data_IF_086575810490
#
_entry.id   IF_086575810490
#
_cell.length_a   1.000
_cell.length_b   1.000
_cell.length_c   1.000
_cell.angle_alpha   90.00
_cell.angle_beta   90.00
_cell.angle_gamma   90.00
#
_symmetry.space_group_name_H-M   'P 1'
#
loop_
_entity.id
_entity.type
_entity.pdbx_description
1 polymer ?
#
# COMPACT_ATOMS: atom_id res chain seq x y z
N UNK A 1 74.40 21.23 -21.59
CA UNK A 1 73.24 20.68 -21.72
C UNK A 1 72.64 19.90 -20.39
N UNK A 2 71.66 20.01 -20.27
CA UNK A 2 71.33 19.70 -19.13
C UNK A 2 69.57 18.90 -19.34
N UNK A 3 69.66 17.57 -19.02
CA UNK A 3 68.31 16.93 -19.16
C UNK A 3 67.39 16.98 -17.66
N UNK A 4 66.21 17.20 -18.17
CA UNK A 4 65.36 17.33 -17.26
C UNK A 4 65.28 15.96 -16.24
N UNK A 5 65.01 15.98 -14.84
CA UNK A 5 65.07 14.53 -14.20
C UNK A 5 63.44 14.55 -14.35
N UNK A 6 63.02 13.88 -15.58
CA UNK A 6 61.55 12.95 -15.32
C UNK A 6 61.27 12.42 -14.07
N UNK A 7 60.29 12.94 -13.12
CA UNK A 7 59.86 12.23 -11.79
C UNK A 7 59.14 11.11 -12.12
N UNK A 8 59.82 10.12 -12.29
CA UNK A 8 59.32 8.71 -12.95
C UNK A 8 58.30 8.38 -11.52
N UNK A 9 56.99 8.28 -11.99
CA UNK A 9 55.93 8.25 -10.88
C UNK A 9 55.71 6.53 -9.91
N UNK A 10 56.60 6.22 -9.16
CA UNK A 10 56.50 5.15 -8.98
C UNK A 10 55.24 4.75 -7.40
N UNK A 11 54.27 3.92 -8.10
CA UNK A 11 53.34 3.70 -7.45
C UNK A 11 53.94 2.83 -6.10
N UNK A 12 53.74 3.40 -4.83
CA UNK A 12 54.01 2.91 -3.69
C UNK A 12 52.67 2.11 -3.08
N UNK A 13 53.03 1.32 -2.31
CA UNK A 13 51.75 0.80 -1.28
C UNK A 13 50.75 1.45 -0.67
N UNK A 14 51.16 3.35 -0.79
CA UNK A 14 50.10 3.74 -0.47
C UNK A 14 49.52 4.66 -1.49
N UNK A 15 49.85 4.55 -2.12
CA UNK A 15 48.98 4.72 -3.78
C UNK A 15 48.10 4.24 -4.10
N UNK A 16 48.34 3.07 -3.81
CA UNK A 16 47.10 1.92 -4.12
C UNK A 16 46.30 1.57 -3.31
N UNK A 17 46.34 1.80 -1.68
CA UNK A 17 45.85 2.02 -0.54
C UNK A 17 44.83 3.22 -0.57
N UNK A 18 44.95 4.75 -1.17
CA UNK A 18 44.60 5.67 -1.28
C UNK A 18 43.78 4.94 -2.83
N UNK A 19 44.32 4.89 -4.07
CA UNK A 19 43.16 4.60 -4.93
C UNK A 19 41.96 3.34 -4.54
N UNK A 20 42.23 2.36 -3.68
CA UNK A 20 41.23 1.06 -3.18
C UNK A 20 40.21 2.08 -2.42
N UNK A 21 40.50 2.92 -1.48
CA UNK A 21 39.48 3.91 -0.36
C UNK A 21 39.01 4.38 -1.55
N UNK A 22 39.34 4.82 -2.33
CA UNK A 22 38.61 6.27 -2.70
C UNK A 22 37.75 5.49 -3.71
N UNK A 23 38.51 4.42 -4.67
CA UNK A 23 37.23 3.24 -5.30
C UNK A 23 36.04 2.68 -4.81
N UNK A 24 36.09 2.23 -3.17
CA UNK A 24 35.00 1.97 -2.58
C UNK A 24 34.24 3.06 -1.90
N UNK A 25 34.97 4.32 -1.72
CA UNK A 25 34.40 5.17 -1.17
C UNK A 25 33.33 5.87 -1.99
N UNK A 26 33.61 5.96 -3.40
CA UNK A 26 32.72 6.36 -4.61
C UNK A 26 31.27 5.53 -4.73
N UNK A 27 31.85 4.11 -4.52
CA UNK A 27 31.27 3.02 -5.03
C UNK A 27 30.18 2.93 -3.69
N UNK A 28 30.59 3.39 -2.25
CA UNK A 28 29.19 3.47 -1.23
C UNK A 28 28.46 4.61 -1.25
N UNK A 29 29.14 5.83 -1.76
CA UNK A 29 28.44 7.07 -1.80
C UNK A 29 27.47 6.96 -3.20
N UNK A 30 27.40 6.10 -3.86
CA UNK A 30 26.38 6.06 -4.99
C UNK A 30 25.85 5.19 -4.62
N UNK A 31 25.69 4.09 -3.79
CA UNK A 31 24.69 3.00 -3.47
C UNK A 31 23.76 3.75 -2.21
N UNK A 32 24.70 4.59 -1.26
CA UNK A 32 24.26 5.19 0.13
C UNK A 32 22.57 6.68 -0.94
N UNK A 33 23.31 6.98 -2.37
CA UNK A 33 22.81 8.11 -2.94
C UNK A 33 21.55 7.09 -3.46
N UNK A 34 21.64 6.13 -3.95
CA UNK A 34 20.78 5.19 -4.72
C UNK A 34 19.99 4.90 -3.47
N UNK A 35 19.94 4.55 -1.96
CA UNK A 35 18.94 4.16 -1.12
C UNK A 35 18.59 5.43 -0.70
N UNK A 36 19.26 6.40 -0.55
CA UNK A 36 18.34 7.80 -0.07
C UNK A 36 17.26 7.91 -1.20
N UNK A 37 17.91 7.73 -2.65
CA UNK A 37 16.88 8.04 -3.56
C UNK A 37 15.95 7.21 -3.55
N UNK A 38 15.94 5.69 -3.59
CA UNK A 38 14.76 4.99 -4.09
C UNK A 38 13.88 4.75 -2.41
N UNK A 39 13.91 5.61 -1.38
CA UNK A 39 13.47 5.79 -0.13
C UNK A 39 12.61 7.29 -0.65
N UNK A 40 13.60 8.10 -1.45
CA UNK A 40 12.66 9.47 -1.23
C UNK A 40 11.92 9.21 -2.66
N UNK A 41 11.78 8.61 -3.70
CA UNK A 41 11.35 7.96 -4.69
C UNK A 41 10.84 6.59 -4.75
N UNK A 42 9.08 6.79 -4.46
CA UNK A 42 7.97 6.63 -4.82
C UNK A 42 7.75 4.69 -4.00
N UNK A 43 6.68 4.20 -4.09
CA UNK A 43 5.54 3.68 -3.27
C UNK A 43 5.45 2.12 -4.11
N UNK A 44 4.53 1.59 -4.09
CA UNK A 44 4.53 0.26 -4.20
C UNK A 44 4.41 -0.28 -5.76
N UNK A 45 5.11 -1.25 -5.10
CA UNK A 45 5.40 -2.37 -6.50
C UNK A 45 3.98 -2.94 -6.97
N UNK A 46 3.52 -2.16 -8.32
CA UNK A 46 2.61 -2.43 -9.16
C UNK A 46 3.08 -4.02 -9.75
N UNK A 47 2.20 -4.84 -9.19
CA UNK A 47 2.24 -6.21 -9.75
C UNK A 47 1.08 -6.13 -10.98
N UNK A 48 1.51 -5.51 -12.57
CA UNK A 48 0.71 -5.72 -13.89
C UNK A 48 0.55 -7.09 -14.02
N UNK A 49 -1.00 -7.11 -13.71
CA UNK A 49 -1.76 -8.36 -14.71
C UNK A 49 -2.91 -7.81 -15.53
N UNK A 50 -3.31 -7.85 -16.48
CA UNK A 50 -4.14 -7.39 -17.33
C UNK A 50 -5.64 -8.31 -17.52
N UNK A 51 -6.67 -7.85 -17.54
CA UNK A 51 -8.17 -7.86 -17.92
C UNK A 51 -9.08 -8.76 -17.50
N UNK A 52 -10.52 -8.55 -17.92
CA UNK A 52 -11.72 -9.22 -18.17
C UNK A 52 -12.29 -8.92 -16.33
N UNK A 53 -13.33 -7.97 -16.40
CA UNK A 53 -14.71 -7.88 -17.15
C UNK A 53 -15.87 -8.94 -15.82
N UNK A 54 -16.46 -7.91 -15.15
CA UNK A 54 -17.93 -7.89 -15.74
C UNK A 54 -18.75 -8.78 -14.76
N UNK A 55 -19.70 -9.42 -13.74
CA UNK A 55 -20.47 -9.40 -13.00
C UNK A 55 -20.18 -11.00 -12.16
N UNK A 56 -19.94 -10.88 -11.38
CA UNK A 56 -20.22 -11.30 -10.00
C UNK A 56 -18.72 -11.32 -9.01
N UNK A 57 -19.60 -10.17 -8.09
CA UNK A 57 -19.04 -9.39 -7.05
C UNK A 57 -18.02 -10.41 -6.15
N UNK A 58 -17.19 -10.98 -6.46
CA UNK A 58 -16.16 -11.99 -5.65
C UNK A 58 -14.79 -12.06 -6.13
N UNK A 59 -13.89 -11.59 -5.37
CA UNK A 59 -12.29 -11.87 -5.03
C UNK A 59 -11.75 -11.03 -6.09
N UNK A 60 -10.73 -9.99 -6.27
CA UNK A 60 -9.30 -10.03 -5.76
C UNK A 60 -8.93 -9.43 -5.10
N UNK A 61 -8.36 -9.52 -3.83
CA UNK A 61 -7.39 -10.15 -3.22
C UNK A 61 -5.78 -9.24 -3.81
N UNK A 62 -5.49 -8.29 -3.12
CA UNK A 62 -4.38 -7.58 -3.21
C UNK A 62 -3.50 -7.17 -1.39
N UNK A 63 -4.85 -7.63 -0.87
CA UNK A 63 -4.30 -6.99 0.69
C UNK A 63 -3.77 -8.47 1.26
N UNK A 64 -4.07 -9.67 1.21
CA UNK A 64 -4.14 -10.87 1.60
C UNK A 64 -2.99 -11.13 2.51
N UNK A 65 -1.47 -10.60 2.11
CA UNK A 65 -0.92 -11.21 3.06
C UNK A 65 -0.81 -10.67 4.44
N UNK A 66 -1.63 -9.14 4.59
CA UNK A 66 -1.30 -8.98 6.51
C UNK A 66 -2.79 -9.11 6.86
N UNK A 67 -3.66 -9.75 5.67
CA UNK A 67 -5.12 -10.25 7.21
C UNK A 67 -5.07 -11.73 6.76
N UNK A 68 -4.34 -12.71 6.02
CA UNK A 68 -3.59 -14.14 5.79
C UNK A 68 -2.98 -14.27 8.00
N UNK A 69 -2.31 -13.56 8.09
CA UNK A 69 -1.43 -13.73 9.42
C UNK A 69 -2.56 -13.91 10.44
N UNK A 70 -3.59 -13.17 10.88
CA UNK A 70 -4.74 -12.89 11.97
C UNK A 70 -5.73 -14.15 11.60
N UNK A 71 -5.83 -14.72 10.85
CA UNK A 71 -6.82 -15.56 10.40
C UNK A 71 -8.01 -15.26 9.76
N UNK A 72 -8.28 -14.10 9.68
CA UNK A 72 -9.59 -13.52 9.02
C UNK A 72 -9.58 -12.85 7.51
N UNK A 73 -10.66 -13.16 7.05
CA UNK A 73 -10.99 -13.22 5.90
C UNK A 73 -11.81 -11.81 6.00
N UNK A 74 -11.33 -10.69 5.19
CA UNK A 74 -11.80 -9.30 4.96
C UNK A 74 -12.32 -9.28 2.95
N UNK A 75 -13.32 -8.69 3.21
CA UNK A 75 -13.51 -8.09 1.62
C UNK A 75 -14.43 -6.27 1.63
N UNK A 76 -13.96 -5.73 1.05
CA UNK A 76 -14.54 -4.51 1.15
C UNK A 76 -14.89 -4.07 -0.65
N UNK A 77 -16.20 -3.54 -0.83
CA UNK A 77 -16.90 -3.20 -2.13
C UNK A 77 -17.23 -1.86 -2.06
N UNK A 78 -17.06 -1.26 -3.18
CA UNK A 78 -18.35 -0.43 -3.52
C UNK A 78 -19.91 -0.62 -3.58
N UNK A 79 -21.11 -0.26 -3.18
CA UNK A 79 -22.22 -0.87 -3.87
C UNK A 79 -23.09 0.73 -4.42
N UNK A 80 -23.76 0.63 -5.20
CA UNK A 80 -24.75 1.56 -5.42
C UNK A 80 -25.77 1.82 -4.45
N UNK A 81 -26.09 2.91 -3.73
CA UNK A 81 -27.09 3.38 -2.83
C UNK A 81 -27.70 4.59 -3.49
N UNK A 82 -29.20 4.65 -2.90
CA UNK A 82 -30.49 5.53 -2.74
C UNK A 82 -30.08 7.22 -2.68
N UNK A 83 -28.84 6.72 -1.78
CA UNK A 83 -27.67 8.53 -1.57
C UNK A 83 -26.59 8.50 -2.87
N UNK A 84 -26.55 7.55 -3.61
CA UNK A 84 -25.24 7.51 -4.61
C UNK A 84 -24.21 6.36 -4.39
N UNK A 85 -23.33 6.60 -3.51
CA UNK A 85 -22.45 4.88 -3.36
C UNK A 85 -22.31 4.97 -1.31
N UNK A 86 -22.35 3.62 -1.93
CA UNK A 86 -22.21 2.95 0.14
C UNK A 86 -20.89 2.04 -0.33
N UNK A 87 -20.26 1.87 0.83
CA UNK A 87 -18.82 1.03 0.59
C UNK A 87 -19.51 -0.08 1.85
N UNK A 88 -19.45 -1.04 1.03
CA UNK A 88 -19.42 -2.36 1.96
C UNK A 88 -18.63 -3.45 2.65
N UNK A 89 -18.18 -3.45 4.04
CA UNK A 89 -17.22 -4.68 4.20
C UNK A 89 -17.82 -5.59 4.62
N UNK A 90 -17.54 -6.98 4.39
CA UNK A 90 -17.65 -8.32 5.37
C UNK A 90 -16.70 -8.60 5.77
N UNK A 91 -16.57 -9.23 7.13
CA UNK A 91 -15.66 -9.72 8.16
C UNK A 91 -16.02 -10.88 8.61
N UNK A 92 -15.19 -11.96 8.18
CA UNK A 92 -15.36 -13.58 8.80
C UNK A 92 -14.41 -14.02 9.52
N UNK A 93 -14.41 -14.51 9.88
CA UNK A 93 -13.55 -15.54 10.99
C UNK A 93 -13.25 -16.63 9.92
N UNK A 94 -11.73 -17.28 10.79
CA UNK A 94 -11.09 -18.16 9.70
C UNK A 94 -12.40 -19.45 9.51
N UNK A 95 -13.00 -20.03 10.35
CA UNK A 95 -13.98 -21.00 9.87
C UNK A 95 -15.32 -20.37 9.22
N UNK A 96 -15.11 -19.51 8.60
CA UNK A 96 -16.28 -18.59 7.32
C UNK A 96 -17.56 -18.44 8.68
N UNK A 97 -17.18 -18.24 9.83
CA UNK A 97 -18.22 -17.41 10.35
C UNK A 97 -18.18 -16.11 10.83
N UNK A 98 -19.59 -15.49 10.63
CA UNK A 98 -19.52 -13.33 10.45
C UNK A 98 -18.79 -13.00 11.55
N UNK A 99 -18.29 -12.46 11.37
CA UNK A 99 -17.32 -11.46 12.81
C UNK A 99 -18.77 -10.15 13.13
N UNK A 100 -19.14 -10.20 14.01
CA UNK A 100 -20.12 -9.31 14.81
C UNK A 100 -19.97 -8.91 15.34
N UNK A 101 -19.94 -7.58 16.39
CA UNK A 101 -19.60 -6.86 16.60
C UNK A 101 -18.33 -6.07 16.83
N UNK A 102 -18.05 -5.93 16.13
CA UNK A 102 -16.59 -5.27 15.42
C UNK A 102 -16.69 -4.09 15.09
N UNK A 103 -16.02 -2.86 15.95
CA UNK A 103 -16.07 -1.99 15.42
C UNK A 103 -14.81 -1.64 14.51
N UNK A 104 -15.85 -0.91 13.15
CA UNK A 104 -14.77 -1.07 12.39
C UNK A 104 -14.96 0.97 11.85
N UNK A 105 -13.94 1.83 11.58
CA UNK A 105 -13.48 2.54 11.27
C UNK A 105 -12.36 2.94 10.25
N UNK A 106 -12.40 4.22 9.77
CA UNK A 106 -11.79 3.79 8.45
C UNK A 106 -11.97 5.22 7.36
N UNK A 107 -10.94 5.51 6.39
CA UNK A 107 -10.79 6.56 5.73
C UNK A 107 -10.81 6.15 4.36
N UNK A 108 -11.80 6.68 3.19
CA UNK A 108 -11.57 7.01 1.93
C UNK A 108 -10.67 7.32 1.48
N UNK A 109 -9.51 7.50 0.98
CA UNK A 109 -8.57 8.58 0.08
C UNK A 109 -8.51 8.64 -1.58
N UNK A 110 -8.12 9.68 -1.78
CA UNK A 110 -7.89 9.54 -2.98
C UNK A 110 -6.05 9.91 -3.16
N UNK A 111 -5.98 8.83 -3.98
CA UNK A 111 -4.54 8.02 -4.38
C UNK A 111 -3.30 9.28 -4.33
N UNK A 112 -3.96 10.06 -5.12
CA UNK A 112 -3.00 11.59 -5.32
C UNK A 112 -3.35 12.96 -4.37
N UNK A 113 -3.96 12.74 -3.54
CA UNK A 113 -4.46 13.58 -3.08
C UNK A 113 -4.79 13.68 -0.98
N UNK A 114 -4.40 13.48 0.08
CA UNK A 114 -4.49 13.76 1.27
C UNK A 114 -5.90 14.38 1.94
N UNK A 115 -5.93 15.11 0.94
CA UNK A 115 -7.12 16.21 2.12
C UNK A 115 -8.54 16.12 1.26
N UNK A 116 -8.41 14.81 0.48
CA UNK A 116 -9.78 14.62 0.12
C UNK A 116 -10.17 13.18 0.80
N UNK A 117 -9.24 12.85 1.92
CA UNK A 117 -9.56 11.87 3.21
C UNK A 117 -11.05 12.10 3.97
N UNK A 118 -12.00 10.99 3.40
CA UNK A 118 -13.18 10.89 4.16
C UNK A 118 -13.32 10.02 5.22
N UNK A 119 -13.21 10.52 6.20
CA UNK A 119 -13.71 9.60 7.59
C UNK A 119 -15.12 8.57 7.13
N UNK A 120 -14.76 7.22 7.37
CA UNK A 120 -15.83 6.42 7.67
C UNK A 120 -16.20 6.08 8.42
N UNK A 121 -17.39 6.20 8.92
CA UNK A 121 -18.33 4.99 10.15
C UNK A 121 -19.13 3.91 9.66
N UNK A 122 -18.63 2.96 9.97
CA UNK A 122 -19.47 1.77 9.64
C UNK A 122 -20.55 1.70 10.40
N UNK A 123 -21.48 0.81 9.82
CA UNK A 123 -22.55 0.35 10.98
C UNK A 123 -22.99 -1.50 10.38
N UNK A 124 -22.67 -1.47 11.19
CA UNK A 124 -23.15 -3.72 11.23
C UNK A 124 -24.69 -3.58 10.65
N UNK A 125 -24.92 -4.01 9.76
CA UNK A 125 -26.38 -4.79 9.17
C UNK A 125 -26.28 -5.90 9.18
N UNK A 126 -25.90 -6.80 10.32
CA UNK A 126 -25.93 -8.47 10.32
C UNK A 126 -25.35 -8.99 8.76
N UNK A 127 -25.02 -10.84 9.53
CA UNK A 127 -24.12 -11.56 8.88
C UNK A 127 -22.92 -10.79 8.73
N UNK A 128 -22.08 -10.20 9.85
CA UNK A 128 -20.35 -10.23 9.65
C UNK A 128 -20.68 -8.64 8.40
N UNK A 129 -21.20 -7.88 8.17
CA UNK A 129 -21.60 -6.60 7.21
C UNK A 129 -21.50 -5.65 7.45
N UNK A 130 -20.60 -4.50 7.15
CA UNK A 130 -20.78 -3.42 7.32
C UNK A 130 -20.67 -2.22 6.89
N UNK A 131 -21.22 -1.38 6.83
CA UNK A 131 -22.16 -0.70 5.58
C UNK A 131 -21.90 1.25 5.88
N UNK A 132 -21.14 1.74 5.44
CA UNK A 132 -20.82 3.13 5.05
C UNK A 132 -21.47 4.11 4.21
N UNK A 133 -22.55 4.74 4.00
CA UNK A 133 -22.70 5.55 3.38
C UNK A 133 -21.94 6.81 3.17
N UNK A 134 -21.42 6.83 1.30
CA UNK A 134 -20.42 7.98 0.76
C UNK A 134 -21.23 9.14 0.68
N UNK A 135 -22.49 8.65 0.28
CA UNK A 135 -23.15 9.93 -1.03
C UNK A 135 -22.66 9.87 -2.08
N UNK A 136 -22.46 11.24 -2.32
CA UNK A 136 -22.24 11.54 -3.63
C UNK A 136 -20.46 11.58 -3.74
N UNK A 137 -19.75 10.52 -4.76
CA UNK A 137 -18.45 9.94 -5.04
C UNK A 137 -18.25 10.42 -5.84
N UNK A 138 -16.95 11.39 -6.26
CA UNK A 138 -16.28 11.30 -7.39
C UNK A 138 -15.80 9.98 -8.44
N UNK A 139 -16.02 10.53 -9.59
CA UNK A 139 -15.35 8.87 -10.26
C UNK A 139 -13.85 8.95 -10.67
N UNK A 140 -13.34 7.94 -10.41
CA UNK A 140 -12.12 7.52 -10.07
C UNK A 140 -11.49 6.14 -9.35
N UNK A 141 -10.71 6.04 -9.28
CA UNK A 141 -9.86 5.31 -8.27
C UNK A 141 -9.57 5.52 -6.69
N UNK A 142 -9.84 5.25 -5.85
CA UNK A 142 -10.29 5.46 -4.12
C UNK A 142 -9.29 4.04 -3.63
N UNK A 143 -8.28 4.68 -2.71
CA UNK A 143 -7.86 3.79 -1.58
C UNK A 143 -8.41 3.73 -0.25
N UNK A 144 -9.09 2.67 0.26
CA UNK A 144 -9.63 2.63 1.24
C UNK A 144 -8.57 1.95 2.56
N UNK A 145 -7.84 2.43 3.54
CA UNK A 145 -7.81 2.24 4.74
C UNK A 145 -8.38 2.27 5.62
N UNK A 146 -8.68 0.76 6.19
CA UNK A 146 -9.71 0.93 7.42
C UNK A 146 -9.17 -0.24 8.98
N UNK A 147 -9.68 0.08 9.94
CA UNK A 147 -9.13 -0.71 10.78
C UNK A 147 -10.52 -1.46 11.53
N UNK A 148 -10.38 -2.43 11.58
CA UNK A 148 -11.53 -3.61 12.45
C UNK A 148 -11.01 -3.76 13.79
N UNK A 149 -11.61 -3.53 15.03
CA UNK A 149 -11.30 -3.87 16.13
C UNK A 149 -12.78 -4.39 17.31
N UNK A 150 -11.83 -5.87 17.34
CA UNK A 150 -12.96 -6.89 18.02
C UNK A 150 -13.53 -6.48 19.18
N UNK A 151 -14.58 -7.10 20.26
CA UNK A 151 -14.86 -6.29 21.13
C UNK A 151 -13.74 -6.81 22.21
N UNK A 152 -13.17 -8.20 22.01
CA UNK A 152 -11.89 -8.26 22.68
C UNK A 152 -10.65 -7.57 22.74
N UNK A 153 -10.63 -6.24 21.98
CA UNK A 153 -8.96 -5.92 21.56
C UNK A 153 -8.35 -6.42 20.90
N UNK A 154 -8.55 -7.34 19.54
CA UNK A 154 -7.87 -7.23 18.75
C UNK A 154 -8.44 -6.51 17.67
N UNK A 155 -7.31 -5.47 16.96
CA UNK A 155 -7.58 -4.81 15.60
C UNK A 155 -6.59 -5.42 14.40
N UNK A 156 -7.52 -5.42 13.57
CA UNK A 156 -6.70 -5.25 12.46
C UNK A 156 -6.91 -4.44 11.65
N UNK A 157 -5.54 -4.13 10.96
CA UNK A 157 -5.24 -2.78 10.03
C UNK A 157 -6.11 -3.93 7.90
N UNK A 158 -6.32 -3.46 7.39
CA UNK A 158 -6.37 -3.35 5.61
C UNK A 158 -6.82 -2.63 5.03
N UNK A 159 -6.60 -2.54 3.66
CA UNK A 159 -6.57 -1.49 2.57
C UNK A 159 -7.19 -2.37 1.70
N UNK A 160 -7.83 -1.61 0.64
CA UNK A 160 -8.21 -2.10 -0.99
C UNK A 160 -8.50 -0.99 -1.43
N UNK A 161 -8.28 -1.27 -2.54
CA UNK A 161 -8.16 -0.33 -3.92
C UNK A 161 -10.16 -0.34 -4.09
N UNK A 162 -10.77 0.82 -4.43
CA UNK A 162 -11.93 0.85 -4.77
C UNK A 162 -12.17 1.65 -6.45
N UNK A 163 -12.71 1.62 -7.30
CA UNK A 163 -13.34 2.44 -8.63
C UNK A 163 -14.66 2.31 -8.55
N UNK A 164 -14.76 3.77 -8.89
CA UNK A 164 -16.34 4.35 -9.07
C UNK A 164 -16.11 5.36 -9.91
N UNK A 165 -17.04 5.10 -10.34
CA UNK A 165 -18.64 4.19 -10.59
C UNK A 165 -18.08 2.82 -10.94
N UNK A 166 -19.26 2.13 -10.25
CA UNK A 166 -18.60 0.52 -11.19
C UNK A 166 -18.53 -0.06 -12.44
N UNK A 167 -17.59 -0.85 -12.98
CA UNK A 167 -17.60 -1.07 -14.42
C UNK A 167 -18.85 -1.52 -14.68
N UNK A 168 -19.38 -0.97 -16.15
CA UNK A 168 -20.89 -1.86 -16.84
C UNK A 168 -20.61 -2.82 -17.18
#
# INVERSE_FOLDING_TARGET
MTAPRESEFVLRGSHVLAMLLAFFGVVIAVNVYFAFAAVGTFPGEDVTHPYIQGLEYNRTLDAHRAQQAQGWRVSAGLEQSAAGAALAIRLRLRDGAPLLGAHVEGALRWPADQHRDRSLTFREIGDGRYVADLGRLGEGDWDLRATATTPERHSLDFEADLRWPLPR
#
